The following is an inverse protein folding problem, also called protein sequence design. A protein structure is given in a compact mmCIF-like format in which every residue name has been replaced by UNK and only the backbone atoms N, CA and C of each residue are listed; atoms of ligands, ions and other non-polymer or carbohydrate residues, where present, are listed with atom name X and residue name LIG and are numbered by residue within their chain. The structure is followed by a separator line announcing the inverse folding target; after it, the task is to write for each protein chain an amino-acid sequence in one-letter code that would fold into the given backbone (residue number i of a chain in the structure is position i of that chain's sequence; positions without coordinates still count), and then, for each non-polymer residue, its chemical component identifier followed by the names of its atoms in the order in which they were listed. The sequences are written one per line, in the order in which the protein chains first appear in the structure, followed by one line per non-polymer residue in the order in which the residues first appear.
data_IF_065420196008
#
_entry.id   IF_065420196008
#
_cell.length_a   1.000
_cell.length_b   1.000
_cell.length_c   1.000
_cell.angle_alpha   90.00
_cell.angle_beta   90.00
_cell.angle_gamma   90.00
#
_symmetry.space_group_name_H-M   'P 1'
#
loop_
_entity.id
_entity.type
_entity.pdbx_description
1 polymer ?
#
# COMPACT_ATOMS: atom_id res chain seq x y z
N UNK A 1 -11.83 22.98 10.61
CA UNK A 1 -11.72 21.39 10.48
C UNK A 1 -11.14 22.04 9.71
N UNK A 2 -10.28 20.07 9.15
CA UNK A 2 -9.01 20.15 8.21
C UNK A 2 -10.27 20.66 6.75
N UNK A 3 -9.84 21.45 5.49
CA UNK A 3 -10.67 21.11 4.29
C UNK A 3 -10.30 19.75 3.62
N UNK A 4 -11.30 19.84 2.78
CA UNK A 4 -11.53 18.34 2.18
C UNK A 4 -10.51 17.81 0.86
N UNK A 5 -10.16 16.90 0.19
CA UNK A 5 -9.53 16.60 -0.81
C UNK A 5 -10.00 17.76 -1.77
N UNK A 6 -10.59 18.28 -2.21
CA UNK A 6 -10.75 19.71 -2.84
C UNK A 6 -9.60 21.08 -2.69
N UNK A 7 -9.07 21.07 -1.54
CA UNK A 7 -8.18 21.95 -1.00
C UNK A 7 -6.66 21.56 -1.84
N UNK A 8 -6.87 20.40 -2.17
CA UNK A 8 -5.27 19.80 -3.21
C UNK A 8 -5.48 20.96 -4.35
N UNK A 9 -6.45 21.11 -5.00
CA UNK A 9 -6.34 22.12 -6.36
C UNK A 9 -6.21 23.51 -5.84
N UNK A 10 -6.66 23.77 -4.80
CA UNK A 10 -6.55 25.52 -4.53
C UNK A 10 -5.19 26.07 -4.71
N UNK A 11 -5.03 27.12 -4.78
CA UNK A 11 -3.92 27.99 -5.07
C UNK A 11 -4.20 28.75 -3.83
N UNK A 12 -3.50 29.05 -2.65
CA UNK A 12 -2.31 28.68 -2.60
C UNK A 12 -2.07 27.01 -1.65
N UNK A 13 -1.18 26.18 -1.80
CA UNK A 13 -1.35 24.69 -1.50
C UNK A 13 -1.51 25.11 0.42
N UNK A 14 -2.43 24.13 0.27
CA UNK A 14 -3.01 24.11 1.72
C UNK A 14 -1.92 23.12 2.55
N UNK A 15 -1.45 23.21 3.99
CA UNK A 15 -0.69 22.75 4.42
C UNK A 15 -1.08 21.26 5.14
N UNK A 16 -2.46 20.89 5.34
CA UNK A 16 -3.21 20.11 5.42
C UNK A 16 -4.23 19.52 5.06
N UNK A 17 -4.97 18.76 4.86
CA UNK A 17 -5.79 18.15 3.78
C UNK A 17 -6.38 16.64 4.37
N UNK A 18 -7.82 17.19 4.89
CA UNK A 18 -8.66 15.43 5.16
C UNK A 18 -9.22 14.83 4.20
N UNK A 19 -9.34 13.49 4.13
CA UNK A 19 -9.71 12.29 3.57
C UNK A 19 -10.74 11.95 4.05
N UNK A 20 -11.96 11.47 2.75
CA UNK A 20 -13.00 10.87 3.09
C UNK A 20 -12.95 9.76 3.95
N UNK A 21 -11.21 9.30 4.21
CA UNK A 21 -11.45 8.21 4.70
C UNK A 21 -10.91 8.58 6.02
N UNK A 22 -11.15 10.04 6.38
CA UNK A 22 -10.69 10.33 7.91
C UNK A 22 -9.72 10.97 8.50
N UNK A 23 -8.29 10.79 7.43
CA UNK A 23 -7.30 10.69 7.69
C UNK A 23 -6.82 12.22 6.94
N UNK A 24 -6.18 12.74 8.20
CA UNK A 24 -5.22 14.42 7.91
C UNK A 24 -3.86 13.60 7.30
N UNK A 25 -3.86 14.55 5.94
CA UNK A 25 -2.78 14.40 4.98
C UNK A 25 -1.94 15.63 5.23
N UNK A 26 -1.25 15.90 5.98
CA UNK A 26 0.09 17.05 6.56
C UNK A 26 1.33 16.60 6.27
N UNK A 27 2.20 18.19 5.91
CA UNK A 27 3.04 18.20 5.73
C UNK A 27 4.20 18.11 4.64
N UNK A 28 5.33 17.74 4.89
CA UNK A 28 6.18 17.76 3.48
C UNK A 28 6.71 15.60 3.31
N UNK A 29 5.97 15.01 2.31
CA UNK A 29 6.53 13.55 2.29
C UNK A 29 8.08 13.53 2.29
N UNK A 30 8.26 12.10 2.83
CA UNK A 30 9.43 11.22 2.45
C UNK A 30 9.49 12.08 0.99
N UNK A 31 11.20 12.35 0.72
CA UNK A 31 11.84 13.29 -0.29
C UNK A 31 11.80 14.92 -0.53
N UNK A 32 11.26 15.20 0.86
CA UNK A 32 10.98 16.69 1.00
C UNK A 32 9.95 17.38 -0.22
N UNK A 33 9.25 16.28 -0.84
CA UNK A 33 8.13 16.78 -1.69
C UNK A 33 6.82 17.44 -0.76
N UNK A 34 6.71 19.02 -0.65
CA UNK A 34 5.90 19.42 -0.76
C UNK A 34 4.75 18.95 -1.01
N UNK A 35 3.39 19.41 -0.48
CA UNK A 35 2.21 18.34 -0.82
C UNK A 35 1.75 18.87 -2.52
N UNK A 36 2.20 20.25 -3.04
CA UNK A 36 1.87 20.55 -4.17
C UNK A 36 2.07 20.22 -5.40
N UNK A 37 3.15 19.01 -5.37
CA UNK A 37 3.79 18.31 -6.33
C UNK A 37 2.64 17.32 -6.98
N UNK A 38 2.12 17.57 -8.11
CA UNK A 38 1.36 16.66 -8.92
C UNK A 38 1.28 14.75 -8.77
N UNK A 39 2.59 14.75 -8.51
CA UNK A 39 2.47 12.89 -8.31
C UNK A 39 2.12 12.34 -7.01
N UNK A 40 2.34 13.31 -6.21
CA UNK A 40 1.80 13.14 -4.24
C UNK A 40 0.60 13.17 -4.65
N UNK A 41 -0.41 13.95 -5.47
CA UNK A 41 -1.60 14.59 -5.51
C UNK A 41 -2.68 13.74 -6.29
N UNK A 42 -1.85 12.64 -7.00
CA UNK A 42 -2.20 11.30 -8.15
C UNK A 42 -2.55 10.58 -6.47
N UNK A 43 -1.37 9.87 -6.18
CA UNK A 43 -1.37 9.08 -5.46
C UNK A 43 -2.22 9.37 -3.87
N UNK A 44 -2.25 10.26 -3.43
CA UNK A 44 -3.50 10.05 -2.44
C UNK A 44 -4.68 9.84 -2.95
N UNK A 45 -4.91 10.57 -4.12
CA UNK A 45 -6.52 9.97 -4.25
C UNK A 45 -6.74 8.69 -5.06
N UNK A 46 -5.49 7.75 -5.33
CA UNK A 46 -4.94 6.44 -5.52
C UNK A 46 -5.76 6.21 -4.49
N UNK A 47 -4.92 6.15 -3.44
CA UNK A 47 -5.02 5.44 -2.11
C UNK A 47 -6.24 5.48 -1.37
N UNK A 48 -6.74 6.91 -2.08
CA UNK A 48 -8.58 7.09 -1.04
C UNK A 48 -9.51 6.98 -1.91
N UNK A 49 -9.22 6.35 -3.12
CA UNK A 49 -10.42 5.35 -3.82
C UNK A 49 -11.09 4.66 -3.07
N UNK A 50 -12.18 4.41 -3.33
CA UNK A 50 -13.35 3.59 -2.32
C UNK A 50 -12.84 2.32 -2.68
N UNK A 51 -12.41 1.69 -3.84
CA UNK A 51 -11.87 0.44 -4.14
C UNK A 51 -10.85 -0.02 -3.45
N UNK A 52 -9.66 0.72 -3.59
CA UNK A 52 -8.62 0.30 -2.91
C UNK A 52 -8.36 -0.79 -2.04
N UNK A 53 -8.72 -0.11 -0.58
CA UNK A 53 -8.71 -1.17 0.62
C UNK A 53 -9.21 -2.90 0.36
N UNK A 54 -10.97 -2.52 -0.26
CA UNK A 54 -11.18 -3.52 -0.47
C UNK A 54 -10.73 -4.60 -1.47
N UNK A 55 -10.31 -3.94 -2.57
CA UNK A 55 -9.16 -5.25 -3.51
C UNK A 55 -7.71 -5.43 -2.97
N UNK A 56 -7.33 -4.71 -2.40
CA UNK A 56 -5.88 -5.78 -1.28
C UNK A 56 -6.38 -6.57 -0.53
N UNK A 57 -7.28 -6.25 0.13
CA UNK A 57 -8.02 -7.21 1.45
C UNK A 57 -8.29 -8.79 0.18
N UNK A 58 -9.03 -8.58 -0.48
CA UNK A 58 -8.94 -9.34 -1.96
C UNK A 58 -8.11 -10.09 -2.16
N UNK A 59 -7.30 -9.69 -2.50
CA UNK A 59 -5.84 -10.42 -2.98
C UNK A 59 -5.11 -10.94 -1.66
N UNK A 60 -5.24 -10.16 -0.39
CA UNK A 60 -4.54 -10.92 0.46
C UNK A 60 -5.07 -12.33 0.76
N UNK A 61 -7.03 -12.35 0.52
CA UNK A 61 -7.44 -13.50 0.79
C UNK A 61 -7.63 -14.56 -0.01
N UNK A 62 -7.25 -14.60 -1.82
CA UNK A 62 -6.88 -14.92 -2.44
C UNK A 62 -5.23 -15.73 -2.62
N UNK A 63 -4.39 -15.13 -2.25
CA UNK A 63 -2.77 -15.69 -1.68
C UNK A 63 -3.12 -16.42 -0.71
N UNK A 64 -3.89 -15.96 1.03
CA UNK A 64 -4.11 -17.16 1.35
C UNK A 64 -4.68 -18.22 1.17
N UNK A 65 -5.07 -18.47 0.40
CA UNK A 65 -6.15 -19.99 -0.20
C UNK A 65 -5.32 -20.37 -1.25
N UNK A 66 -4.34 -19.53 -2.22
CA UNK A 66 -3.35 -20.19 -2.77
C UNK A 66 -1.98 -20.87 -2.12
N UNK A 67 -2.21 -20.58 -0.61
CA UNK A 67 -0.87 -20.81 0.15
C UNK A 67 -1.70 -21.83 0.94
N UNK A 68 -3.15 -22.17 1.06
CA UNK A 68 -3.82 -23.27 1.88
C UNK A 68 -3.90 -24.41 0.67
N UNK A 69 -3.77 -24.19 -0.50
CA UNK A 69 -3.90 -25.06 -2.02
C UNK A 69 -2.51 -25.65 -2.07
N UNK A 70 -1.30 -25.12 -1.59
CA UNK A 70 -0.22 -25.49 -1.87
C UNK A 70 -0.23 -26.68 -1.46
N UNK A 71 -0.13 -27.75 -1.66
CA UNK A 71 0.16 -29.69 -1.18
C UNK A 71 1.55 -30.00 -1.05
N UNK A 72 1.95 -30.42 0.06
CA UNK A 72 3.62 -30.39 0.14
C UNK A 72 3.90 -31.60 -0.44
N UNK A 73 2.62 -32.73 -0.91
CA UNK A 73 2.49 -33.87 -1.57
C UNK A 73 2.84 -33.64 -2.97
N UNK A 74 2.20 -32.75 -3.45
CA UNK A 74 2.21 -32.45 -4.90
C UNK A 74 3.46 -33.20 -6.23
N UNK A 75 3.52 -33.65 -6.76
CA UNK A 75 5.08 -34.21 -7.52
C UNK A 75 5.43 -32.81 -8.34
N UNK A 76 6.94 -32.39 -7.99
CA UNK A 76 7.51 -31.43 -8.77
C UNK A 76 7.17 -31.28 -10.19
N UNK A 77 6.66 -30.36 -11.03
CA UNK A 77 6.52 -30.02 -12.18
C UNK A 77 5.07 -30.16 -12.57
N UNK A 78 4.42 -30.45 -11.70
CA UNK A 78 2.91 -29.98 -12.35
C UNK A 78 2.18 -28.71 -12.59
N UNK A 79 1.71 -28.63 -13.44
CA UNK A 79 1.12 -27.25 -13.58
C UNK A 79 0.67 -26.58 -12.81
N UNK A 80 -0.12 -26.97 -11.85
CA UNK A 80 -0.64 -26.65 -10.66
C UNK A 80 0.62 -25.77 -9.93
N UNK A 81 1.72 -25.94 -9.37
CA UNK A 81 2.82 -25.87 -8.84
C UNK A 81 3.43 -24.71 -9.89
N UNK A 82 3.63 -24.74 -10.62
CA UNK A 82 4.05 -23.02 -11.68
C UNK A 82 3.06 -22.05 -11.67
N UNK A 83 1.55 -22.65 -11.68
CA UNK A 83 0.93 -21.43 -11.62
C UNK A 83 0.72 -20.74 -10.26
N UNK A 84 1.24 -21.65 -9.27
CA UNK A 84 1.12 -21.10 -7.81
C UNK A 84 2.26 -20.18 -7.82
N UNK A 85 3.27 -20.12 -8.22
CA UNK A 85 4.55 -19.87 -8.10
C UNK A 85 4.45 -18.57 -8.61
N UNK A 86 4.01 -18.54 -9.70
CA UNK A 86 3.83 -16.89 -10.93
C UNK A 86 3.02 -16.38 -9.97
N UNK A 87 2.05 -16.48 -9.22
CA UNK A 87 0.71 -15.85 -8.59
C UNK A 87 0.99 -15.63 -7.42
N UNK A 88 2.41 -16.22 -7.19
CA UNK A 88 2.53 -15.83 -5.41
C UNK A 88 3.58 -14.34 -5.77
N UNK A 89 4.41 -14.39 -6.64
CA UNK A 89 5.49 -13.29 -7.58
C UNK A 89 3.81 -12.40 -8.00
N UNK A 90 3.14 -12.39 -8.67
CA UNK A 90 1.83 -11.02 -8.52
C UNK A 90 1.48 -10.54 -7.31
N UNK A 91 1.23 -11.55 -6.51
CA UNK A 91 0.67 -10.37 -5.28
C UNK A 91 1.80 -10.02 -4.20
N UNK A 92 2.99 -10.51 -4.62
CA UNK A 92 4.21 -9.93 -3.93
C UNK A 92 4.44 -8.17 -4.91
N UNK A 93 4.16 -8.32 -5.89
CA UNK A 93 4.12 -6.95 -6.67
C UNK A 93 3.47 -6.22 -6.56
N UNK A 94 2.04 -6.79 -6.11
CA UNK A 94 0.56 -5.74 -6.06
C UNK A 94 0.83 -5.34 -4.35
N UNK A 95 1.39 -6.06 -3.98
CA UNK A 95 1.59 -5.51 -2.61
C UNK A 95 2.50 -4.36 -1.82
N UNK A 96 3.51 -4.79 -2.84
CA UNK A 96 4.24 -3.87 -2.57
C UNK A 96 3.91 -2.80 -3.27
N UNK A 97 3.24 -2.66 -4.55
CA UNK A 97 3.02 -1.15 -5.39
C UNK A 97 2.18 -0.49 -4.13
N UNK A 98 0.92 -1.03 -3.45
CA UNK A 98 0.18 -0.66 -2.58
C UNK A 98 0.89 -0.13 -1.21
N UNK A 99 2.57 -0.72 -0.74
CA UNK A 99 3.11 -0.39 0.45
C UNK A 99 3.54 1.08 0.03
N UNK A 100 4.47 0.98 -1.24
CA UNK A 100 5.06 2.33 -1.91
C UNK A 100 4.04 3.32 -2.32
N UNK A 101 2.90 2.82 -2.94
CA UNK A 101 2.01 4.26 -2.65
C UNK A 101 1.39 5.08 -1.70
N UNK A 102 1.14 3.81 -0.45
CA UNK A 102 0.50 4.22 0.58
C UNK A 102 1.90 5.32 1.54
N UNK A 103 2.91 4.79 1.33
CA UNK A 103 4.41 5.11 1.71
C UNK A 103 4.81 6.68 1.03
N UNK A 104 4.20 6.69 -0.22
CA UNK A 104 4.12 8.05 -1.36
C UNK A 104 2.68 9.03 -0.76
N UNK A 105 1.82 8.81 -0.26
CA UNK A 105 0.53 9.57 0.24
C UNK A 105 1.11 10.27 1.51
N UNK A 106 1.41 9.42 2.59
CA UNK A 106 1.62 9.71 3.75
C UNK A 106 3.09 10.13 4.07
N UNK A 107 3.86 9.37 3.79
CA UNK A 107 5.04 9.78 4.13
C UNK A 107 5.87 8.50 4.68
N UNK A 108 7.17 8.58 4.62
CA UNK A 108 7.70 7.40 5.58
C UNK A 108 8.44 7.78 7.29
N UNK A 109 8.59 8.64 7.15
CA UNK A 109 9.44 8.57 8.49
C UNK A 109 9.17 10.24 9.45
N UNK A 110 8.74 10.95 9.02
CA UNK A 110 9.12 12.61 9.15
C UNK A 110 7.63 13.76 9.60
N UNK A 111 6.60 12.99 10.17
CA UNK A 111 5.08 13.60 10.03
C UNK A 111 4.14 13.20 11.62
N UNK A 112 3.39 13.58 12.34
CA UNK A 112 2.82 13.54 13.41
C UNK A 112 1.73 12.66 13.31
N UNK A 113 1.17 11.98 12.15
CA UNK A 113 0.42 11.16 11.32
C UNK A 113 1.46 9.80 10.03
N UNK A 114 2.40 9.58 11.00
CA UNK A 114 3.44 8.45 10.30
C UNK A 114 2.68 6.96 9.80
N UNK A 115 2.91 6.87 8.50
CA UNK A 115 2.30 5.63 8.14
C UNK A 115 2.76 4.53 9.03
N UNK A 116 3.81 5.07 9.79
CA UNK A 116 3.87 3.22 10.88
C UNK A 116 2.83 3.82 12.01
N UNK A 117 2.47 4.95 12.71
CA UNK A 117 0.97 4.80 13.67
C UNK A 117 -0.25 3.99 13.11
N UNK A 118 -0.29 4.29 11.97
CA UNK A 118 -2.11 3.61 11.73
C UNK A 118 -1.62 2.01 11.24
N UNK A 119 -2.35 1.21 12.27
CA UNK A 119 -2.08 -0.07 12.32
C UNK A 119 -2.83 -0.68 10.97
N UNK A 120 -3.94 -0.64 10.45
CA UNK A 120 -3.45 -0.61 8.67
C UNK A 120 -2.43 -0.36 7.75
N UNK A 121 -1.80 0.07 7.59
CA UNK A 121 -0.61 0.82 7.19
C UNK A 121 0.61 -0.52 7.89
N UNK A 122 0.80 -0.67 9.42
CA UNK A 122 1.59 -1.66 9.56
C UNK A 122 1.31 -2.84 9.26
N UNK A 123 0.23 -3.03 9.11
CA UNK A 123 -0.14 -4.33 8.45
C UNK A 123 0.29 -4.98 7.09
N UNK A 124 0.21 -3.39 6.28
CA UNK A 124 0.50 -3.65 4.82
C UNK A 124 2.60 -4.00 4.62
N UNK A 125 2.78 -2.96 5.84
CA UNK A 125 4.48 -2.88 6.10
C UNK A 125 4.97 -4.54 6.16
N UNK A 126 3.99 -5.32 7.01
CA UNK A 126 4.48 -6.53 7.91
C UNK A 126 4.39 -7.56 6.89
N UNK A 127 2.97 -7.57 5.95
CA UNK A 127 2.87 -8.45 4.97
C UNK A 127 3.72 -8.29 4.08
N UNK A 128 4.58 -7.37 3.41
CA UNK A 128 5.47 -7.39 2.36
C UNK A 128 6.37 -7.55 3.08
N UNK A 129 7.32 -7.10 3.89
CA UNK A 129 8.60 -7.47 5.01
C UNK A 129 8.48 -8.80 4.92
N UNK A 130 7.37 -9.66 5.63
CA UNK A 130 7.16 -10.77 5.26
C UNK A 130 7.61 -11.92 4.49
N UNK A 131 6.45 -11.43 3.13
CA UNK A 131 6.82 -12.24 1.76
C UNK A 131 8.48 -11.86 1.30
N UNK A 132 8.94 -10.85 1.52
CA UNK A 132 10.69 -10.85 0.99
C UNK A 132 11.71 -11.18 1.52
N UNK A 133 11.29 -11.19 3.00
CA UNK A 133 12.40 -11.90 3.70
C UNK A 133 13.08 -13.04 3.42
N UNK A 134 12.13 -13.91 3.03
CA UNK A 134 12.51 -15.29 2.59
C UNK A 134 13.43 -15.23 1.19
N UNK A 135 13.21 -14.19 0.48
CA UNK A 135 13.91 -13.75 -0.83
C UNK A 135 15.24 -13.31 -0.73
N UNK A 136 15.30 -12.46 0.18
CA UNK A 136 16.19 -11.58 0.66
C UNK A 136 17.23 -12.43 1.52
N UNK A 137 17.03 -13.06 2.44
CA UNK A 137 17.79 -14.30 3.23
C UNK A 137 17.27 -15.55 3.06
N UNK A 138 17.94 -15.92 1.87
CA UNK A 138 17.82 -17.27 1.53
C UNK A 138 18.32 -18.76 2.05
#
# INVERSE_FOLDING_TARGET
PPPGLEALDVKPPVKEVLGPSGKVYAGTSTFCLMPGHTPRRQVIRLVESRPFDPLILVTILVNCGTMAAQSPLDPEGTHKAAVIDVMEWIFLFIFTFEMLSKILAYGFFFHREAYLKDPWCQLDFVVVSLAWLPIIFP
#
